data_IF_807947149193
#
_entry.id   IF_807947149193
#
_cell.length_a   1.000
_cell.length_b   1.000
_cell.length_c   1.000
_cell.angle_alpha   90.00
_cell.angle_beta   90.00
_cell.angle_gamma   90.00
#
_symmetry.space_group_name_H-M   'P 1'
#
loop_
_entity.id
_entity.type
_entity.pdbx_description
1 polymer ?
#
# COMPACT_ATOMS: atom_id res chain seq x y z
N UNK A 1 -33.95 -0.38 16.57
CA UNK A 1 -32.23 -0.30 15.95
C UNK A 1 -31.35 -1.36 16.60
N UNK A 2 -32.42 -2.01 17.60
CA UNK A 2 -31.34 -3.42 18.03
C UNK A 2 -31.39 -4.78 16.78
N UNK A 3 -32.44 -4.97 16.59
CA UNK A 3 -32.78 -6.04 15.46
C UNK A 3 -31.25 -5.96 13.89
N UNK A 4 -31.12 -4.97 13.74
CA UNK A 4 -30.45 -5.04 12.81
C UNK A 4 -29.02 -5.58 12.68
N UNK A 5 -28.27 -5.10 14.18
CA UNK A 5 -27.02 -5.31 14.55
C UNK A 5 -26.77 -7.01 15.10
N UNK A 6 -27.77 -7.91 15.57
CA UNK A 6 -27.93 -8.71 15.85
C UNK A 6 -28.41 -9.88 14.76
N UNK A 7 -28.86 -8.98 13.43
CA UNK A 7 -28.97 -10.17 12.37
C UNK A 7 -27.63 -9.93 11.43
N UNK A 8 -26.77 -9.20 11.44
CA UNK A 8 -25.81 -8.84 11.44
C UNK A 8 -24.15 -10.09 11.06
N UNK A 9 -24.75 -10.30 13.01
CA UNK A 9 -23.50 -10.42 13.49
C UNK A 9 -23.79 -12.03 14.01
N UNK A 10 -25.27 -12.58 13.35
CA UNK A 10 -25.74 -13.73 13.31
C UNK A 10 -25.19 -14.49 11.80
N UNK A 11 -24.93 -13.66 10.72
CA UNK A 11 -24.59 -13.83 9.32
C UNK A 11 -23.38 -13.90 9.27
N UNK A 12 -22.02 -13.03 10.00
CA UNK A 12 -20.88 -13.80 10.01
C UNK A 12 -20.56 -14.85 10.86
N UNK A 13 -21.07 -15.25 11.67
CA UNK A 13 -20.79 -16.38 12.59
C UNK A 13 -21.21 -17.61 11.66
N UNK A 14 -21.99 -17.96 10.86
CA UNK A 14 -22.57 -18.52 10.01
C UNK A 14 -21.74 -18.53 8.71
N UNK A 15 -21.26 -17.60 8.63
CA UNK A 15 -20.38 -17.82 7.24
C UNK A 15 -18.81 -18.73 7.52
N UNK A 16 -18.18 -18.01 8.64
CA UNK A 16 -16.66 -18.00 9.43
C UNK A 16 -16.79 -19.84 9.41
N UNK A 17 -18.73 -20.66 10.03
CA UNK A 17 -18.68 -21.34 10.54
C UNK A 17 -18.51 -22.48 8.63
N UNK A 18 -18.95 -21.89 7.91
CA UNK A 18 -19.49 -22.68 6.61
C UNK A 18 -17.95 -22.47 6.40
N UNK A 19 -16.94 -21.47 6.73
CA UNK A 19 -15.43 -21.84 6.11
C UNK A 19 -15.12 -22.90 6.16
N UNK A 20 -15.08 -22.92 7.72
CA UNK A 20 -14.05 -24.41 8.43
C UNK A 20 -15.03 -25.38 8.03
N UNK A 21 -16.19 -25.78 7.90
CA UNK A 21 -16.31 -27.10 7.34
C UNK A 21 -16.72 -27.54 6.07
N UNK A 22 -16.45 -26.24 5.25
CA UNK A 22 -16.32 -26.56 3.96
C UNK A 22 -14.99 -27.06 3.09
N UNK A 23 -14.21 -26.37 4.06
CA UNK A 23 -12.61 -26.07 3.02
C UNK A 23 -11.71 -26.28 4.11
N UNK A 24 -11.83 -26.55 5.75
CA UNK A 24 -10.89 -26.70 6.91
C UNK A 24 -9.94 -25.54 6.58
N UNK A 25 -10.45 -24.28 6.13
CA UNK A 25 -9.84 -23.34 6.68
C UNK A 25 -9.85 -22.38 7.66
N UNK A 26 -8.92 -21.49 8.08
CA UNK A 26 -8.62 -21.00 9.34
C UNK A 26 -9.05 -20.16 9.39
N UNK A 27 -9.19 -19.25 8.46
CA UNK A 27 -10.03 -17.70 8.11
C UNK A 27 -10.11 -17.67 6.32
N UNK A 28 -10.66 -16.65 6.03
CA UNK A 28 -11.11 -15.91 4.38
C UNK A 28 -9.94 -15.84 3.53
N UNK A 29 -9.60 -16.50 2.51
CA UNK A 29 -8.35 -16.26 1.94
C UNK A 29 -7.70 -14.93 1.61
N UNK A 30 -9.13 -14.32 1.37
CA UNK A 30 -8.86 -12.82 0.82
C UNK A 30 -8.73 -11.06 1.50
N UNK A 31 -8.48 -12.08 2.83
CA UNK A 31 -7.94 -11.04 3.86
C UNK A 31 -6.15 -10.97 4.25
N UNK A 32 -5.95 -9.65 3.61
CA UNK A 32 -4.72 -9.17 3.73
C UNK A 32 -4.01 -9.62 5.14
N UNK A 33 -3.63 -10.46 5.67
CA UNK A 33 -2.47 -10.03 6.51
C UNK A 33 -1.18 -10.03 6.42
N UNK A 34 -0.83 -8.95 6.93
CA UNK A 34 0.67 -8.23 6.48
C UNK A 34 2.06 -8.84 6.68
N UNK A 35 1.47 -10.31 7.32
CA UNK A 35 2.43 -11.25 8.09
C UNK A 35 3.25 -12.36 6.49
N UNK A 36 2.36 -12.32 5.38
CA UNK A 36 2.85 -13.30 4.54
C UNK A 36 3.54 -12.75 3.50
N UNK A 37 4.73 -12.83 3.01
CA UNK A 37 5.02 -12.50 1.85
C UNK A 37 5.28 -13.41 0.78
N UNK A 38 4.23 -13.35 0.20
CA UNK A 38 4.26 -14.04 -1.64
C UNK A 38 5.77 -13.10 -2.04
N UNK A 39 6.76 -14.08 -2.11
CA UNK A 39 8.03 -13.93 -3.48
C UNK A 39 7.85 -13.44 -4.46
N UNK A 40 6.88 -11.69 -4.63
CA UNK A 40 7.02 -11.22 -6.05
C UNK A 40 8.45 -10.74 -6.57
N UNK A 41 9.06 -11.80 -7.63
CA UNK A 41 10.49 -11.06 -8.19
C UNK A 41 10.52 -9.31 -8.10
N UNK A 42 9.60 -8.77 -9.11
CA UNK A 42 9.60 -6.91 -8.76
C UNK A 42 9.61 -6.54 -7.35
N UNK A 43 8.99 -6.98 -6.49
CA UNK A 43 8.82 -6.37 -4.94
C UNK A 43 10.01 -7.05 -4.02
N UNK A 44 10.79 -8.26 -4.37
CA UNK A 44 11.99 -8.28 -3.63
C UNK A 44 13.01 -7.33 -4.48
N UNK A 45 12.83 -7.24 -6.01
CA UNK A 45 13.81 -6.00 -6.62
C UNK A 45 13.76 -4.54 -5.81
N UNK A 46 12.64 -4.26 -5.65
CA UNK A 46 12.35 -3.36 -5.37
C UNK A 46 12.78 -2.83 -2.88
N UNK A 47 11.94 -4.04 -2.87
CA UNK A 47 12.67 -3.82 -1.43
C UNK A 47 14.02 -3.62 -1.33
N UNK A 48 14.80 -3.97 -1.94
CA UNK A 48 16.43 -3.87 -2.27
C UNK A 48 16.69 -2.45 -2.57
N UNK A 49 16.15 -1.91 -3.58
CA UNK A 49 16.88 -0.96 -3.76
C UNK A 49 16.11 0.15 -2.68
N UNK A 50 14.81 -0.04 -2.20
CA UNK A 50 14.25 0.79 -0.91
C UNK A 50 15.47 0.91 0.00
N UNK A 51 15.96 -0.17 0.48
CA UNK A 51 16.71 -0.46 1.90
C UNK A 51 18.14 -0.05 1.30
N UNK A 52 18.62 -0.33 -0.22
CA UNK A 52 19.87 1.07 -0.45
C UNK A 52 19.42 2.47 -0.24
N UNK A 53 18.45 2.84 -0.91
CA UNK A 53 17.64 4.26 -0.64
C UNK A 53 18.16 4.96 0.62
N UNK A 54 17.41 3.73 1.44
CA UNK A 54 18.07 4.49 2.74
C UNK A 54 19.30 4.43 3.18
N UNK A 55 19.62 3.12 3.23
CA UNK A 55 21.17 3.07 3.52
C UNK A 55 22.35 4.23 3.05
N UNK A 56 21.82 5.29 1.93
CA UNK A 56 23.12 6.03 1.39
C UNK A 56 22.11 7.03 2.04
N UNK A 57 21.05 7.32 2.84
CA UNK A 57 20.45 8.53 3.16
C UNK A 57 19.85 9.24 2.14
N UNK A 58 19.27 8.59 0.79
CA UNK A 58 18.84 9.33 -0.34
C UNK A 58 17.25 9.36 -0.74
N UNK A 59 16.98 10.22 -1.39
CA UNK A 59 15.32 10.56 -1.43
C UNK A 59 14.94 9.46 -2.55
N UNK A 60 13.37 8.94 -2.74
CA UNK A 60 12.72 8.53 -3.63
C UNK A 60 11.51 8.09 -3.89
N UNK A 61 11.32 7.78 -4.86
CA UNK A 61 9.70 7.33 -5.60
C UNK A 61 9.32 5.83 -5.47
N UNK A 62 8.45 5.50 -4.75
CA UNK A 62 7.92 4.27 -5.65
C UNK A 62 6.16 4.21 -5.83
N UNK A 63 5.87 4.22 -7.29
CA UNK A 63 4.82 4.72 -7.53
C UNK A 63 4.43 3.07 -8.21
N UNK A 64 3.24 3.15 -8.86
CA UNK A 64 2.60 2.30 -9.48
C UNK A 64 1.18 2.07 -9.12
N UNK A 65 -0.04 1.07 -10.24
CA UNK A 65 -1.14 1.04 -10.25
C UNK A 65 -1.26 1.07 -8.91
N UNK A 66 -3.06 1.35 -8.82
CA UNK A 66 -3.62 1.22 -7.72
C UNK A 66 -3.36 -0.72 -6.98
N UNK A 67 -3.39 -1.44 -5.90
CA UNK A 67 -3.53 -2.71 -5.56
C UNK A 67 -2.47 -3.73 -6.01
N UNK A 68 -0.99 -3.25 -6.61
CA UNK A 68 -0.09 -3.89 -6.85
C UNK A 68 1.05 -4.31 -5.93
N UNK A 69 0.65 -3.53 -4.76
CA UNK A 69 1.18 -4.10 -3.39
C UNK A 69 2.11 -2.87 -2.64
N UNK A 70 2.00 -1.46 -3.39
CA UNK A 70 3.04 -0.49 -2.84
C UNK A 70 2.86 -0.92 -1.26
N UNK A 71 2.03 -0.71 -0.86
CA UNK A 71 1.36 -0.24 0.67
C UNK A 71 2.17 -1.40 1.53
N UNK A 72 1.98 -2.85 0.90
CA UNK A 72 2.56 -3.99 1.01
C UNK A 72 4.32 -4.32 0.95
N UNK A 73 4.11 -3.24 0.27
CA UNK A 73 5.81 -3.27 -0.10
C UNK A 73 6.17 -2.07 1.37
N UNK A 74 5.88 -1.00 1.64
CA UNK A 74 6.27 -0.32 2.63
C UNK A 74 6.68 -0.54 3.59
N UNK A 75 5.30 -1.62 3.97
CA UNK A 75 5.20 -1.98 5.51
C UNK A 75 6.34 -3.42 5.71
N UNK A 76 6.83 -3.83 4.37
CA UNK A 76 7.46 -4.88 4.59
C UNK A 76 9.14 -3.97 4.70
N UNK A 77 9.50 -2.78 3.69
CA UNK A 77 10.59 -1.89 4.23
C UNK A 77 10.45 -2.18 5.96
N UNK A 78 9.31 -1.13 6.39
CA UNK A 78 9.55 0.04 7.32
C UNK A 78 9.66 -1.55 8.52
N UNK A 79 9.61 -3.05 8.40
CA UNK A 79 9.65 -4.00 9.48
C UNK A 79 11.51 -4.42 9.10
N UNK A 80 12.09 -4.35 7.99
CA UNK A 80 13.67 -4.22 8.14
C UNK A 80 14.02 -3.45 8.66
N UNK A 81 13.45 -1.86 8.78
CA UNK A 81 14.41 -1.10 9.63
C UNK A 81 14.07 -0.89 10.99
N UNK A 82 15.75 -0.99 11.68
CA UNK A 82 15.50 -0.92 13.01
C UNK A 82 15.60 0.62 13.52
N UNK A 83 14.67 0.39 14.78
CA UNK A 83 14.03 1.53 16.13
C UNK A 83 15.60 2.42 16.04
N UNK A 84 16.52 1.73 16.29
CA UNK A 84 17.83 2.33 17.05
C UNK A 84 18.56 3.09 15.97
N UNK A 85 18.55 2.76 14.67
CA UNK A 85 19.06 3.28 13.83
C UNK A 85 18.24 4.51 12.80
N UNK A 86 17.13 4.22 12.64
CA UNK A 86 16.09 5.33 12.09
C UNK A 86 15.24 5.81 12.82
N UNK A 87 14.78 7.01 12.74
CA UNK A 87 13.22 7.72 13.25
C UNK A 87 12.44 7.95 12.09
N UNK A 88 11.09 6.83 12.02
CA UNK A 88 10.10 6.68 11.30
C UNK A 88 8.93 8.34 10.98
N UNK A 89 8.75 9.12 10.51
CA UNK A 89 7.82 10.31 10.89
C UNK A 89 7.17 9.62 9.01
N UNK A 90 5.88 9.51 9.26
CA UNK A 90 4.73 8.63 7.83
C UNK A 90 3.71 9.61 8.36
N UNK A 91 3.50 9.98 6.72
CA UNK A 91 2.27 10.82 6.87
C UNK A 91 1.27 10.07 5.90
N UNK A 92 0.39 9.58 6.03
CA UNK A 92 -0.46 8.36 5.60
C UNK A 92 -1.93 9.39 4.61
N UNK A 93 -2.30 10.49 4.90
CA UNK A 93 -3.57 10.91 4.76
C UNK A 93 -2.34 12.64 3.29
N UNK A 94 -2.61 12.60 2.59
CA UNK A 94 -1.38 13.43 2.10
C UNK A 94 -2.72 14.50 1.22
N UNK A 95 -3.96 14.87 1.79
CA UNK A 95 -4.87 15.91 0.88
C UNK A 95 -4.44 16.89 2.07
N UNK A 96 -3.07 17.14 2.75
CA UNK A 96 -2.82 18.50 3.34
C UNK A 96 -2.30 19.51 2.52
N UNK A 97 -2.60 20.84 2.85
CA UNK A 97 -2.40 21.86 1.98
C UNK A 97 -1.03 21.99 2.82
N UNK A 98 -0.17 23.03 1.77
CA UNK A 98 1.35 23.55 2.20
C UNK A 98 1.51 23.13 3.69
N UNK A 99 1.12 24.42 4.04
CA UNK A 99 1.16 24.63 5.50
C UNK A 99 0.99 23.59 6.64
N UNK A 100 0.04 22.71 6.05
CA UNK A 100 -0.54 22.15 7.70
C UNK A 100 0.03 20.72 6.97
N UNK A 101 1.01 20.39 5.88
CA UNK A 101 2.19 18.92 5.53
C UNK A 101 3.28 19.73 6.77
N UNK A 102 3.52 20.40 6.86
CA UNK A 102 5.17 21.18 7.48
C UNK A 102 4.50 20.95 8.93
N UNK A 103 2.99 21.33 9.47
CA UNK A 103 2.53 21.57 11.41
C UNK A 103 2.07 20.04 11.41
N UNK A 104 1.31 19.03 10.77
CA UNK A 104 1.85 17.74 10.71
C UNK A 104 2.90 16.78 10.78
N UNK A 105 4.15 17.51 10.26
CA UNK A 105 5.40 16.39 10.45
C UNK A 105 5.71 17.61 12.17
N UNK A 106 5.95 18.88 12.26
CA UNK A 106 6.05 19.03 13.59
C UNK A 106 5.28 18.35 14.52
N UNK A 107 4.11 18.11 14.37
CA UNK A 107 3.44 17.12 15.40
C UNK A 107 4.02 15.46 15.50
N UNK A 108 3.96 15.37 14.77
CA UNK A 108 4.80 13.88 14.69
C UNK A 108 6.24 13.88 15.01
N UNK A 109 6.76 14.84 15.01
CA UNK A 109 8.22 14.76 15.61
C UNK A 109 8.37 15.21 17.06
N UNK A 110 6.87 15.39 17.71
CA UNK A 110 6.78 15.30 19.13
C UNK A 110 6.72 16.60 19.76
N UNK A 111 6.64 17.73 18.43
CA UNK A 111 7.10 19.23 18.82
C UNK A 111 5.41 19.57 19.14
N UNK A 112 5.14 20.80 19.44
CA UNK A 112 4.30 21.59 19.22
C UNK A 112 3.80 22.40 17.87
N UNK A 113 3.03 22.12 16.87
CA UNK A 113 2.57 23.05 15.92
C UNK A 113 2.82 24.70 16.06
N UNK A 114 3.39 25.77 15.43
CA UNK A 114 3.36 26.92 15.65
C UNK A 114 2.47 27.50 14.43
N UNK A 115 2.20 28.46 14.96
CA UNK A 115 1.24 29.59 14.15
C UNK A 115 1.85 29.94 12.19
N UNK A 116 2.91 30.26 12.53
CA UNK A 116 3.60 30.65 11.32
C UNK A 116 4.88 30.06 11.52
N UNK A 117 4.35 29.40 9.45
CA UNK A 117 5.82 28.74 8.95
C UNK A 117 7.03 28.37 9.01
N UNK A 118 7.75 29.99 9.08
CA UNK A 118 9.23 29.94 9.59
C UNK A 118 9.31 29.23 10.61
N UNK A 119 8.33 29.39 12.03
CA UNK A 119 8.50 28.99 13.12
C UNK A 119 8.60 27.11 13.33
N UNK A 120 7.90 26.53 12.57
CA UNK A 120 7.58 25.24 12.32
C UNK A 120 8.70 24.95 11.20
N UNK A 121 9.25 25.56 10.25
CA UNK A 121 10.63 25.59 9.58
C UNK A 121 12.12 25.03 10.87
N UNK A 122 11.68 26.26 11.64
CA UNK A 122 12.92 26.10 12.45
C UNK A 122 12.90 24.94 13.63
N UNK A 123 11.72 24.66 14.10
CA UNK A 123 11.79 23.24 14.77
C UNK A 123 11.69 22.15 13.93
N UNK A 124 11.70 22.22 12.72
CA UNK A 124 12.37 20.60 12.25
C UNK A 124 13.49 20.90 12.01
N UNK A 125 14.27 22.18 11.32
CA UNK A 125 15.58 22.51 11.67
C UNK A 125 16.42 22.03 13.04
N UNK A 126 15.59 21.86 13.95
CA UNK A 126 16.20 21.93 15.28
C UNK A 126 15.81 20.25 15.75
N UNK A 127 15.20 19.87 14.99
CA UNK A 127 14.47 18.15 15.22
C UNK A 127 15.53 17.43 14.51
N UNK A 128 15.92 17.81 13.12
CA UNK A 128 16.84 17.00 12.41
C UNK A 128 17.89 16.47 13.37
N UNK A 129 18.62 17.78 14.17
CA UNK A 129 19.87 17.58 15.00
C UNK A 129 19.64 16.88 15.86
N UNK A 130 18.37 17.04 16.89
CA UNK A 130 18.28 16.60 18.02
C UNK A 130 18.17 15.15 17.55
N UNK A 131 17.33 14.52 16.18
CA UNK A 131 17.98 13.40 16.07
C UNK A 131 18.78 12.51 16.52
N UNK A 132 20.14 12.96 16.16
CA UNK A 132 21.25 11.92 16.33
C UNK A 132 21.46 11.43 17.37
N UNK A 133 21.71 10.50 17.18
CA UNK A 133 22.53 9.40 16.27
C UNK A 133 21.15 9.04 15.41
N UNK A 134 20.30 8.94 15.58
CA UNK A 134 18.96 8.47 14.26
C UNK A 134 19.10 9.13 12.84
N UNK A 135 18.38 8.05 11.74
CA UNK A 135 18.53 9.01 10.97
C UNK A 135 17.04 8.81 10.69
N UNK A 136 16.60 10.45 10.46
CA UNK A 136 15.06 10.41 10.22
C UNK A 136 14.59 10.05 8.53
N UNK A 137 13.52 9.38 8.74
CA UNK A 137 13.01 8.50 7.34
C UNK A 137 11.42 9.41 7.72
N UNK A 138 11.35 10.43 6.56
CA UNK A 138 10.13 10.57 6.01
C UNK A 138 9.57 10.33 5.00
N UNK A 139 8.38 9.42 5.33
CA UNK A 139 7.42 8.61 4.17
C UNK A 139 5.87 9.53 3.64
N UNK A 140 5.97 9.54 2.80
CA UNK A 140 4.67 10.12 2.32
C UNK A 140 3.80 9.45 1.29
N UNK A 141 2.67 8.57 2.11
CA UNK A 141 1.71 7.37 1.20
C UNK A 141 0.92 9.09 0.39
N UNK A 142 0.33 8.50 -0.48
CA UNK A 142 -0.73 8.75 -1.53
C UNK A 142 -0.76 10.02 -1.93
N UNK A 143 0.96 10.39 -1.90
CA UNK A 143 1.52 11.64 -2.54
C UNK A 143 0.73 12.06 -3.87
N UNK A 144 0.30 11.13 -4.44
CA UNK A 144 -0.27 12.18 -5.78
C UNK A 144 -1.69 13.32 -5.14
N UNK A 145 -1.86 13.22 -4.07
CA UNK A 145 -2.82 13.94 -3.52
C UNK A 145 -1.90 14.98 -3.36
N UNK A 146 -1.16 15.06 -2.70
CA UNK A 146 0.02 16.59 -2.61
C UNK A 146 -0.43 17.24 -3.58
N UNK A 147 -0.90 18.77 -3.61
CA UNK A 147 -0.85 19.84 -4.18
C UNK A 147 0.57 20.48 -4.65
N UNK A 148 0.61 21.26 -5.16
CA UNK A 148 2.31 21.54 -5.70
C UNK A 148 2.68 22.85 -4.72
N UNK A 149 2.09 23.46 -3.42
CA UNK A 149 2.16 24.33 -2.50
C UNK A 149 3.03 23.06 -1.46
N UNK A 150 2.07 21.94 -1.36
CA UNK A 150 2.52 20.90 -0.25
C UNK A 150 4.41 20.01 -1.21
N UNK A 151 3.58 20.08 -2.25
CA UNK A 151 5.48 18.92 -2.90
C UNK A 151 6.26 20.60 -2.85
N UNK A 152 5.93 21.56 -2.94
CA UNK A 152 7.25 22.79 -2.88
C UNK A 152 7.61 23.04 -0.83
N UNK A 153 6.86 22.44 -0.56
CA UNK A 153 7.57 22.76 0.70
C UNK A 153 8.17 21.41 1.23
N UNK A 154 8.14 19.95 0.84
CA UNK A 154 8.91 19.00 0.68
C UNK A 154 10.01 19.52 -0.09
N UNK A 155 10.18 20.38 -1.00
CA UNK A 155 11.14 20.26 -1.81
C UNK A 155 12.27 21.37 -0.82
N UNK A 156 11.28 22.42 -0.19
CA UNK A 156 12.29 23.48 0.48
C UNK A 156 12.75 22.82 1.74
N UNK A 157 12.36 22.01 2.23
CA UNK A 157 12.75 20.73 3.70
C UNK A 157 14.18 19.89 2.82
N UNK A 158 14.16 20.04 1.66
CA UNK A 158 15.26 19.16 1.38
C UNK A 158 16.33 20.18 0.86
N UNK A 159 15.99 21.20 1.62
CA UNK A 159 17.54 22.08 1.04
C UNK A 159 17.51 23.22 1.92
N UNK A 160 17.39 22.71 3.20
CA UNK A 160 17.20 23.06 4.60
C UNK A 160 19.30 23.64 4.21
N UNK A 161 20.10 22.62 4.10
CA UNK A 161 21.77 23.01 3.42
C UNK A 161 21.95 22.50 1.94
N UNK A 162 21.91 24.00 1.68
CA UNK A 162 22.29 23.44 0.59
C UNK A 162 23.72 22.84 -0.36
N UNK A 163 24.57 22.83 0.30
CA UNK A 163 26.07 22.36 -0.26
C UNK A 163 25.96 20.99 0.69
N UNK A 164 24.86 20.39 1.48
CA UNK A 164 25.27 19.07 1.77
C UNK A 164 23.57 17.99 1.52
N UNK A 165 23.81 17.14 1.82
CA UNK A 165 22.75 15.84 1.87
C UNK A 165 21.86 16.26 2.56
N UNK A 166 20.24 16.05 2.01
CA UNK A 166 19.13 16.56 3.33
C UNK A 166 19.24 15.41 4.27
N UNK A 167 18.90 16.33 5.36
CA UNK A 167 18.83 16.44 6.65
C UNK A 167 18.09 14.72 7.02
N UNK A 168 18.01 14.09 6.31
CA UNK A 168 16.29 12.73 5.71
C UNK A 168 16.35 12.28 4.93
N UNK A 169 16.05 10.94 4.81
CA UNK A 169 15.44 10.21 3.45
C UNK A 169 14.24 10.84 3.56
N UNK A 170 13.78 10.98 2.23
CA UNK A 170 12.20 10.68 1.74
C UNK A 170 12.46 9.61 0.80
N UNK A 171 10.74 9.05 1.03
CA UNK A 171 10.01 8.06 0.50
C UNK A 171 8.32 8.94 -0.07
N UNK A 172 8.40 9.32 -1.13
CA UNK A 172 7.33 9.45 -1.80
C UNK A 172 6.42 8.24 -2.15
N UNK A 173 5.53 7.83 -1.92
CA UNK A 173 4.65 6.36 -2.34
C UNK A 173 3.58 6.91 -3.27
N UNK A 174 2.76 6.96 -4.44
CA UNK A 174 1.95 7.13 -4.69
C UNK A 174 1.29 6.30 -6.22
N UNK A 175 0.25 6.74 -6.81
CA UNK A 175 -0.13 5.94 -7.87
C UNK A 175 0.79 5.84 -9.42
N UNK A 176 0.40 6.13 -10.07
CA UNK A 176 0.94 5.96 -11.53
C UNK A 176 0.61 7.68 -12.04
N UNK A 177 0.00 8.63 -11.26
CA UNK A 177 -0.21 9.61 -12.16
C UNK A 177 1.07 10.53 -11.10
N UNK A 178 1.37 10.31 -10.05
CA UNK A 178 2.67 10.85 -9.23
C UNK A 178 3.84 11.19 -10.05
N UNK A 179 4.50 10.09 -10.94
CA UNK A 179 5.54 10.57 -11.71
C UNK A 179 5.04 11.41 -12.72
N UNK A 180 4.55 11.89 -13.76
CA UNK A 180 3.71 12.86 -14.42
C UNK A 180 3.62 13.82 -13.44
N UNK A 181 3.30 13.97 -12.55
CA UNK A 181 2.66 15.24 -11.89
C UNK A 181 3.94 15.96 -11.78
N UNK A 182 5.17 15.02 -10.78
CA UNK A 182 6.37 15.29 -10.66
C UNK A 182 7.35 15.83 -11.82
N UNK A 183 7.05 15.66 -12.89
CA UNK A 183 7.41 16.22 -14.01
C UNK A 183 7.31 17.28 -14.79
N UNK A 184 6.05 18.02 -14.53
CA UNK A 184 5.66 19.41 -14.50
C UNK A 184 6.93 20.33 -14.28
N UNK A 185 6.74 21.27 -14.88
CA UNK A 185 8.04 22.38 -14.80
C UNK A 185 8.08 22.79 -13.29
N UNK A 186 6.74 22.92 -12.88
CA UNK A 186 6.88 23.32 -11.28
C UNK A 186 7.46 22.89 -9.90
N UNK A 187 7.33 21.21 -10.31
CA UNK A 187 8.00 20.39 -9.32
C UNK A 187 9.30 19.44 -9.69
N UNK A 188 9.82 20.06 -10.85
CA UNK A 188 11.44 19.62 -11.32
C UNK A 188 12.26 19.54 -10.71
N UNK A 189 12.26 20.75 -9.64
CA UNK A 189 13.53 20.87 -8.26
C UNK A 189 13.23 19.71 -7.65
N UNK A 190 11.96 19.26 -7.27
CA UNK A 190 12.30 18.21 -6.48
C UNK A 190 12.47 17.14 -6.89
N UNK A 191 11.57 16.53 -7.84
CA UNK A 191 12.22 15.41 -8.90
C UNK A 191 13.40 15.43 -9.22
N UNK A 192 14.59 16.43 -9.67
CA UNK A 192 16.08 16.10 -9.28
C UNK A 192 16.60 15.82 -8.34
N UNK A 193 16.26 15.92 -6.87
CA UNK A 193 16.63 15.18 -5.91
C UNK A 193 16.13 14.14 -5.71
N UNK A 194 15.37 13.34 -6.18
CA UNK A 194 15.19 11.58 -6.29
C UNK A 194 15.90 11.12 -6.95
N UNK A 195 16.89 10.46 -6.00
CA UNK A 195 17.76 9.82 -7.13
C UNK A 195 17.60 8.59 -6.86
N UNK A 196 16.04 7.56 -6.43
CA UNK A 196 15.64 6.52 -7.00
C UNK A 196 14.40 6.79 -7.15
N UNK A 197 13.99 5.79 -8.14
CA UNK A 197 12.63 5.70 -8.41
C UNK A 197 12.17 4.26 -8.82
N UNK A 198 11.12 3.56 -8.27
CA UNK A 198 10.99 2.26 -8.15
C UNK A 198 9.41 2.64 -8.22
N UNK A 199 9.04 1.73 -10.20
CA UNK A 199 7.80 1.55 -10.25
C UNK A 199 7.32 0.39 -9.95
N UNK A 200 6.15 -0.44 -9.69
CA UNK A 200 5.52 -1.48 -9.60
C UNK A 200 4.63 -1.44 -11.02
N UNK A 201 4.46 -2.61 -11.27
CA UNK A 201 3.52 -3.17 -12.47
C UNK A 201 2.50 -3.87 -11.85
N UNK A 202 1.65 -3.90 -12.92
CA UNK A 202 0.25 -4.69 -12.85
C UNK A 202 1.15 -6.30 -13.01
N UNK A 203 0.91 -7.29 -12.40
CA UNK A 203 1.44 -8.53 -12.30
C UNK A 203 0.76 -9.36 -13.11
N UNK A 204 1.65 -10.18 -13.69
CA UNK A 204 1.53 -10.97 -14.65
C UNK A 204 0.20 -12.19 -14.46
N UNK A 205 -0.78 -12.81 -15.29
CA UNK A 205 -1.42 -13.83 -14.97
C UNK A 205 -0.85 -15.12 -14.38
N UNK A 206 0.57 -15.34 -14.75
CA UNK A 206 1.61 -16.75 -14.12
C UNK A 206 1.54 -16.34 -12.60
N UNK A 207 2.06 -14.63 -12.31
CA UNK A 207 1.92 -14.50 -10.79
C UNK A 207 1.44 -14.37 -10.08
N UNK A 208 -0.30 -14.00 -10.60
CA UNK A 208 -1.47 -13.87 -9.82
C UNK A 208 -1.96 -15.40 -9.65
N UNK A 209 -1.77 -16.30 -10.80
CA UNK A 209 -2.53 -17.76 -10.33
C UNK A 209 -1.01 -18.41 -8.81
N UNK A 210 -0.06 -17.62 -9.48
CA UNK A 210 1.14 -18.57 -7.72
C UNK A 210 0.66 -17.69 -6.39
N UNK A 211 0.32 -16.65 -6.82
CA UNK A 211 -0.38 -16.21 -5.68
C UNK A 211 -1.49 -16.57 -4.92
N UNK A 212 -2.38 -17.05 -6.03
CA UNK A 212 -3.86 -17.23 -5.49
C UNK A 212 -3.72 -18.50 -4.78
N UNK A 213 -2.85 -19.81 -5.23
CA UNK A 213 -2.40 -21.09 -4.63
C UNK A 213 -1.45 -20.70 -3.15
N UNK A 214 -1.00 -19.63 -3.32
CA UNK A 214 0.15 -19.29 -1.99
C UNK A 214 -1.22 -18.67 -0.52
N UNK A 215 -2.13 -17.85 -1.19
CA UNK A 215 -3.73 -17.51 -0.96
C UNK A 215 -4.04 -18.65 -0.23
N UNK A 216 -4.76 -19.57 -1.11
CA UNK A 216 -5.35 -20.72 -0.49
C UNK A 216 -4.43 -21.02 0.88
N UNK A 217 -3.35 -21.76 0.25
CA UNK A 217 -2.69 -23.17 1.27
C UNK A 217 -1.91 -22.07 2.55
N UNK A 218 -1.84 -20.67 3.17
CA UNK A 218 -1.72 -20.21 4.12
C UNK A 218 -3.12 -20.37 4.74
N UNK A 219 -4.33 -20.78 4.31
CA UNK A 219 -5.61 -20.72 5.09
C UNK A 219 -5.84 -22.36 5.85
N UNK A 220 -4.62 -23.45 4.94
CA UNK A 220 -4.83 -24.35 5.13
C UNK A 220 -5.60 -25.41 4.09
N UNK A 221 -6.37 -24.36 2.60
CA UNK A 221 -7.16 -24.98 1.46
C UNK A 221 -6.04 -25.62 0.34
N UNK A 222 -5.26 -26.74 0.46
CA UNK A 222 -4.44 -27.43 -0.26
C UNK A 222 -4.44 -27.56 -1.27
N UNK A 223 -5.86 -28.36 -1.41
CA UNK A 223 -6.19 -28.58 -2.81
C UNK A 223 -7.40 -27.09 -3.21
N UNK A 224 -6.76 -26.93 -4.27
CA UNK A 224 -7.70 -25.44 -4.83
C UNK A 224 -9.19 -25.89 -5.07
N UNK A 225 -9.98 -25.53 -4.67
CA UNK A 225 -11.62 -26.18 -4.59
C UNK A 225 -12.17 -25.25 -5.96
N UNK A 226 -11.62 -24.17 -6.73
CA UNK A 226 -11.57 -23.26 -7.47
C UNK A 226 -12.24 -23.99 -8.98
N UNK A 227 -12.64 -24.16 -9.61
CA UNK A 227 -13.20 -24.09 -11.08
C UNK A 227 -11.71 -23.66 -12.08
N UNK A 228 -11.14 -24.81 -13.10
CA UNK A 228 -10.22 -24.34 -13.65
C UNK A 228 -10.78 -22.58 -14.49
N UNK A 229 -12.20 -22.93 -15.13
CA UNK A 229 -12.45 -21.72 -15.86
C UNK A 229 -13.07 -20.14 -14.85
N UNK A 230 -13.19 -20.78 -13.42
CA UNK A 230 -13.59 -19.38 -12.77
C UNK A 230 -11.91 -18.82 -12.21
N UNK A 231 -10.88 -20.08 -12.14
CA UNK A 231 -9.54 -19.86 -11.91
C UNK A 231 -8.86 -18.44 -12.82
N UNK A 232 -9.44 -18.68 -14.49
CA UNK A 232 -9.35 -17.61 -15.18
C UNK A 232 -9.69 -17.28 -15.47
N UNK A 233 -11.14 -16.69 -15.53
CA UNK A 233 -11.88 -15.38 -15.38
C UNK A 233 -11.51 -14.65 -14.30
N UNK A 234 -11.04 -15.12 -13.07
CA UNK A 234 -10.65 -14.33 -12.08
C UNK A 234 -9.23 -13.60 -12.22
N UNK A 235 -8.23 -14.24 -12.64
CA UNK A 235 -7.18 -13.74 -13.38
C UNK A 235 -7.34 -12.58 -13.92
N UNK A 236 -8.41 -12.76 -14.71
CA UNK A 236 -7.94 -11.99 -16.41
C UNK A 236 -9.29 -10.23 -15.40
N UNK A 237 -10.62 -11.22 -14.35
CA UNK A 237 -11.07 -9.87 -13.88
C UNK A 237 -10.33 -9.09 -13.07
N UNK A 238 -8.89 -9.31 -12.36
CA UNK A 238 -8.24 -8.89 -11.51
C UNK A 238 -7.46 -7.54 -12.19
N UNK A 239 -7.31 -7.91 -13.14
CA UNK A 239 -6.47 -6.89 -14.42
C UNK A 239 -4.64 -6.36 -13.71
N UNK A 240 -4.42 -7.70 -12.89
CA UNK A 240 -2.88 -7.38 -12.58
C UNK A 240 -2.90 -6.88 -11.32
N UNK A 241 -3.81 -6.68 -10.83
CA UNK A 241 -4.12 -6.64 -8.90
C UNK A 241 -4.63 -7.68 -8.36
N UNK A 242 -3.58 -8.02 -7.21
CA UNK A 242 -3.54 -8.97 -6.43
C UNK A 242 -4.90 -8.44 -5.50
N UNK A 243 -4.98 -6.96 -4.78
CA UNK A 243 -5.88 -6.58 -4.00
C UNK A 243 -7.53 -6.78 -4.89
N UNK A 244 -7.74 -6.99 -6.02
CA UNK A 244 -8.78 -7.56 -6.82
C UNK A 244 -8.99 -8.86 -7.00
N UNK A 245 -7.96 -9.77 -7.16
CA UNK A 245 -7.85 -11.34 -7.40
C UNK A 245 -8.55 -11.69 -5.59
N UNK A 246 -8.13 -11.17 -4.57
CA UNK A 246 -8.50 -11.33 -3.06
C UNK A 246 -9.73 -10.68 -2.84
N UNK A 247 -10.19 -9.84 -3.38
CA UNK A 247 -11.65 -9.21 -3.00
C UNK A 247 -12.34 -10.27 -3.95
N UNK A 248 -12.17 -10.61 -5.42
CA UNK A 248 -12.74 -11.48 -5.97
C UNK A 248 -12.73 -13.39 -5.49
N UNK A 249 -11.99 -13.68 -5.03
CA UNK A 249 -11.64 -15.13 -4.12
C UNK A 249 -12.55 -14.69 -3.43
N UNK A 250 -12.55 -13.63 -2.10
CA UNK A 250 -13.35 -13.96 -0.85
C UNK A 250 -14.89 -13.64 -1.39
N UNK A 251 -15.41 -13.12 -2.62
CA UNK A 251 -16.83 -12.84 -3.04
C UNK A 251 -17.17 -14.31 -3.59
N UNK A 252 -16.25 -14.70 -4.28
CA UNK A 252 -16.95 -16.23 -5.34
C UNK A 252 -16.59 -16.96 -4.06
N UNK A 253 -15.87 -17.51 -3.05
CA UNK A 253 -15.92 -18.43 -1.82
C UNK A 253 -17.34 -17.96 -1.38
N UNK A 254 -17.55 -16.87 -0.88
CA UNK A 254 -19.00 -16.12 0.10
C UNK A 254 -20.18 -16.91 -0.53
N UNK A 255 -20.06 -16.19 -1.96
CA UNK A 255 -21.17 -17.21 -3.07
C UNK A 255 -21.43 -18.78 -2.93
N UNK A 256 -20.32 -19.38 -2.80
CA UNK A 256 -20.40 -21.25 -2.95
C UNK A 256 -20.47 -21.43 -1.74
N UNK A 257 -19.89 -20.68 -0.52
CA UNK A 257 -20.70 -20.80 0.63
C UNK A 257 -22.09 -20.78 1.62
N UNK A 258 -23.11 -20.13 0.64
CA UNK A 258 -23.94 -19.85 0.86
C UNK A 258 -25.21 -21.10 0.30
N UNK A 259 -24.20 -21.22 -0.53
CA UNK A 259 -24.96 -22.13 -1.53
C UNK A 259 -24.99 -24.03 -1.09
N UNK A 260 -23.78 -24.06 0.16
CA UNK A 260 -23.10 -24.92 0.64
C UNK A 260 -22.30 -26.06 -0.19
N UNK A 261 -21.74 -24.98 -0.98
CA UNK A 261 -20.81 -26.04 -2.47
C UNK A 261 -19.25 -25.66 -1.49
N UNK A 262 -18.94 -27.20 -1.91
CA UNK A 262 -17.09 -27.25 -1.58
C UNK A 262 -16.54 -26.42 -2.75
N UNK A 263 -17.03 -26.75 -3.84
CA UNK A 263 -16.36 -25.74 -5.18
C UNK A 263 -16.87 -24.95 -5.59
N UNK A 264 -16.06 -23.63 -5.82
CA UNK A 264 -16.30 -22.37 -6.09
C UNK A 264 -16.32 -22.75 -7.57
N UNK A 265 -17.43 -21.99 -8.63
CA UNK A 265 -18.20 -22.21 -9.97
C UNK A 265 -17.67 -20.80 -10.46
N UNK A 266 -17.47 -21.45 -12.03
CA UNK A 266 -18.07 -19.77 -12.77
C UNK A 266 -18.77 -18.76 -12.02
N UNK A 267 -20.10 -19.24 -11.77
CA UNK A 267 -21.37 -18.49 -11.84
C UNK A 267 -20.69 -18.06 -10.39
N UNK A 268 -20.55 -18.77 -9.29
CA UNK A 268 -20.11 -17.70 -8.16
C UNK A 268 -18.92 -16.47 -8.64
N UNK A 269 -18.40 -16.24 -9.38
CA UNK A 269 -17.83 -15.92 -9.49
C UNK A 269 -18.38 -14.21 -10.62
N UNK A 270 -19.27 -14.96 -11.34
CA UNK A 270 -20.12 -13.94 -12.36
C UNK A 270 -21.23 -13.54 -11.05
N UNK A 271 -21.54 -13.57 -9.95
CA UNK A 271 -22.04 -13.37 -9.19
C UNK A 271 -21.55 -11.95 -8.20
N UNK A 272 -19.97 -12.52 -8.17
CA UNK A 272 -19.38 -11.66 -7.79
C UNK A 272 -19.29 -10.57 -8.42
N UNK A 273 -18.69 -10.44 -9.98
CA UNK A 273 -18.15 -9.38 -10.55
C UNK A 273 -19.55 -8.47 -10.92
N UNK A 274 -20.90 -9.48 -10.79
CA UNK A 274 -22.24 -8.17 -10.63
C UNK A 274 -22.55 -7.36 -9.90
N UNK A 275 -21.91 -7.85 -8.53
CA UNK A 275 -21.67 -7.04 -7.11
C UNK A 275 -20.42 -5.63 -7.46
N UNK A 276 -19.75 -6.01 -8.12
CA UNK A 276 -18.46 -4.54 -8.07
C UNK A 276 -18.20 -4.71 -9.84
N UNK A 277 -19.24 -3.59 -10.02
CA UNK A 277 -19.14 -3.44 -11.09
C UNK A 277 -17.94 -2.52 -11.96
N UNK A 278 -17.37 -2.21 -11.37
CA UNK A 278 -15.69 -1.33 -11.40
C UNK A 278 -14.93 -2.85 -12.05
N UNK A 279 -14.84 -3.77 -12.09
CA UNK A 279 -13.82 -4.74 -11.77
C UNK A 279 -14.49 -5.41 -13.45
N UNK A 280 -16.23 -5.00 -13.81
CA UNK A 280 -16.10 -5.48 -14.94
C UNK A 280 -15.95 -4.39 -16.58
N UNK A 281 -15.44 -3.05 -15.89
CA UNK A 281 -14.63 -2.52 -16.98
C UNK A 281 -13.77 -2.36 -17.16
N UNK A 282 -13.11 -1.64 -18.50
CA UNK A 282 -12.01 -1.77 -18.97
C UNK A 282 -11.60 -0.84 -18.35
N UNK A 283 -9.97 -0.94 -17.64
CA UNK A 283 -9.49 0.15 -16.73
C UNK A 283 -9.22 0.99 -17.88
N UNK A 284 -9.30 2.06 -17.49
CA UNK A 284 -8.54 3.57 -18.82
C UNK A 284 -7.47 3.23 -19.07
#
# INVERSE_FOLDING_TARGET
MENQTTTDNKHALDMDKALKTLWGASRWPGFADSTITFEQPQAIKSLQRLNQMIAVHSCGLLHGPHGVGKSFLVHQLLRTLSEKKYQILRISHSSLMGSDLLRQLVHQSGHAPRFRRGDNVRVMDEHWKECQPLWPLLLIEEAQNLNTQSLEEIRLLTCSNPDTQPPFSLLLVGDEDLLPRLELGVNRALLSRLGFCMALERWQATELKDYLQARLSEVGIHVNPIEEAAVELMIQSAHGSPRNLNTLLQRSMENAAMEQRREVLSEDLHAALDTLPWMTRPMP
#
